data_IF_700438671695
#
_entry.id   IF_700438671695
#
_cell.length_a   1.000
_cell.length_b   1.000
_cell.length_c   1.000
_cell.angle_alpha   90.00
_cell.angle_beta   90.00
_cell.angle_gamma   90.00
#
_symmetry.space_group_name_H-M   'P 1'
#
loop_
_entity.id
_entity.type
_entity.pdbx_description
1 polymer ?
#
# COMPACT_ATOMS: atom_id res chain seq x y z
N UNK A 1 16.30 10.44 -3.99
CA UNK A 1 16.94 9.85 -4.89
C UNK A 1 16.13 8.81 -5.52
N UNK A 2 16.31 7.81 -7.32
CA UNK A 2 15.31 7.19 -7.45
C UNK A 2 15.50 6.28 -6.42
N UNK A 3 15.07 5.16 -6.00
CA UNK A 3 14.82 4.20 -5.58
C UNK A 3 14.83 2.63 -6.30
N UNK A 4 15.75 2.24 -6.58
CA UNK A 4 16.51 1.26 -7.42
C UNK A 4 16.03 -0.20 -7.16
N UNK A 5 15.19 -0.77 -6.14
CA UNK A 5 14.83 -1.81 -6.20
C UNK A 5 14.01 -2.04 -5.97
N UNK A 6 13.13 -3.41 -6.34
CA UNK A 6 11.73 -3.40 -5.81
C UNK A 6 11.24 -3.74 -4.52
N UNK A 7 12.15 -3.90 -3.25
CA UNK A 7 12.52 -4.22 -1.91
C UNK A 7 11.91 -2.05 -1.60
N UNK A 8 12.51 -1.52 -2.38
CA UNK A 8 12.82 0.02 -2.12
C UNK A 8 11.45 0.32 -2.42
N UNK A 9 10.86 0.59 -3.62
CA UNK A 9 9.74 0.46 -3.82
C UNK A 9 8.50 0.09 -2.72
N UNK A 10 8.43 -1.22 -2.14
CA UNK A 10 7.84 -1.86 -1.33
C UNK A 10 7.87 -0.99 -0.66
N UNK A 11 8.90 -0.84 0.43
CA UNK A 11 8.94 0.03 1.60
C UNK A 11 7.72 1.41 1.09
N UNK A 12 8.23 2.12 0.42
CA UNK A 12 7.43 3.31 0.20
C UNK A 12 5.77 3.17 0.22
N UNK A 13 5.22 2.28 -0.81
CA UNK A 13 4.16 2.03 -1.03
C UNK A 13 3.43 1.23 0.30
N UNK A 14 4.22 0.58 1.25
CA UNK A 14 3.58 0.59 2.82
C UNK A 14 3.47 1.82 3.56
N UNK A 15 4.75 2.62 3.78
CA UNK A 15 4.56 3.65 4.44
C UNK A 15 3.28 4.47 3.91
N UNK A 16 3.27 4.53 2.47
CA UNK A 16 1.26 5.33 2.06
C UNK A 16 0.64 5.02 2.35
N UNK A 17 0.48 3.88 2.45
CA UNK A 17 -0.53 2.76 2.96
C UNK A 17 -0.94 3.01 4.71
N UNK A 18 0.41 2.70 5.34
CA UNK A 18 -0.06 2.68 6.42
C UNK A 18 -0.44 4.40 6.72
N UNK A 19 -0.12 5.08 6.17
CA UNK A 19 -0.19 6.98 6.83
C UNK A 19 -1.67 6.99 6.51
N UNK A 20 -2.18 6.55 5.32
CA UNK A 20 -3.59 6.40 5.03
C UNK A 20 -4.50 5.39 6.08
N UNK A 21 -3.95 4.41 5.95
CA UNK A 21 -5.04 3.71 7.31
C UNK A 21 -4.93 4.22 8.60
N UNK A 22 -4.19 4.95 8.82
CA UNK A 22 -4.00 6.38 10.27
C UNK A 22 -4.88 7.10 9.78
N UNK A 23 -5.33 7.60 8.93
CA UNK A 23 -5.59 8.58 8.64
C UNK A 23 -7.36 8.77 8.32
N UNK A 24 -7.43 7.73 7.97
CA UNK A 24 -8.72 7.33 7.61
C UNK A 24 -9.76 5.87 8.26
N UNK A 25 -9.43 5.51 9.58
CA UNK A 25 -9.50 4.51 10.46
C UNK A 25 -10.61 3.82 10.02
N UNK A 26 -11.98 4.48 9.68
CA UNK A 26 -13.07 3.71 9.62
C UNK A 26 -13.59 3.09 8.03
N UNK A 27 -12.61 4.08 7.27
CA UNK A 27 -12.38 3.18 5.90
C UNK A 27 -12.07 1.21 5.88
N UNK A 28 -11.09 1.13 6.98
CA UNK A 28 -10.35 -0.16 7.46
C UNK A 28 -10.46 -1.17 9.00
N UNK A 29 -11.09 -0.61 9.58
CA UNK A 29 -11.68 -1.23 10.51
C UNK A 29 -13.35 -2.31 10.30
N UNK A 30 -14.20 -1.29 8.89
CA UNK A 30 -15.15 -2.06 8.95
C UNK A 30 -15.32 -3.39 8.23
N UNK A 31 -16.47 -4.00 7.28
CA UNK A 31 -16.77 -5.46 7.61
C UNK A 31 -15.38 -5.76 6.31
N UNK A 32 -15.24 -6.65 6.70
CA UNK A 32 -14.04 -7.77 5.26
C UNK A 32 -14.27 -7.32 4.03
N UNK A 33 -15.32 -7.39 3.40
CA UNK A 33 -15.56 -7.48 2.41
C UNK A 33 -14.95 -5.71 1.70
N UNK A 34 -15.47 -4.86 2.75
CA UNK A 34 -15.20 -3.23 2.47
C UNK A 34 -14.18 -2.94 2.51
N UNK A 35 -13.40 -3.32 3.51
CA UNK A 35 -11.75 -3.38 4.07
C UNK A 35 -10.59 -3.65 2.80
N UNK A 36 -11.18 -5.01 2.10
CA UNK A 36 -10.47 -5.36 0.60
C UNK A 36 -11.23 -4.23 -0.51
N UNK A 37 -11.83 -3.88 -0.50
CA UNK A 37 -12.42 -2.96 -2.11
C UNK A 37 -11.65 -2.27 -1.20
N UNK A 38 -11.41 -1.46 -0.32
CA UNK A 38 -10.91 -0.18 -0.15
C UNK A 38 -9.05 -0.09 -0.30
N UNK A 39 -8.45 -1.14 -0.05
CA UNK A 39 -6.90 -1.66 0.08
C UNK A 39 -7.32 -1.76 -1.90
N UNK A 40 -7.96 -2.00 -2.22
CA UNK A 40 -7.31 -2.27 -3.98
C UNK A 40 -7.50 -1.08 -4.50
N UNK A 41 -8.57 -0.17 -4.19
CA UNK A 41 -8.93 1.21 -4.34
C UNK A 41 -7.38 1.99 -4.07
N UNK A 42 -7.35 2.00 -2.53
CA UNK A 42 -6.11 2.73 -2.54
C UNK A 42 -4.58 2.27 -3.53
N UNK A 43 -4.58 1.15 -3.72
CA UNK A 43 -3.48 0.49 -4.47
C UNK A 43 -3.52 0.71 -5.94
N UNK A 44 -4.64 0.71 -6.59
CA UNK A 44 -5.07 1.43 -7.84
C UNK A 44 -4.50 3.60 -7.69
N UNK A 45 -5.56 3.80 -6.73
CA UNK A 45 -5.12 5.26 -6.56
C UNK A 45 -3.53 5.49 -6.61
N UNK A 46 -2.88 4.84 -5.85
CA UNK A 46 -1.21 5.22 -6.47
C UNK A 46 -0.45 4.65 -7.51
N UNK A 47 -1.35 3.66 -8.42
CA UNK A 47 -0.86 3.13 -9.37
C UNK A 47 -1.14 4.54 -10.35
N UNK A 48 -2.36 4.93 -10.30
CA UNK A 48 -2.87 5.89 -11.32
C UNK A 48 -2.03 7.01 -11.50
N UNK A 49 -1.75 7.63 -10.12
CA UNK A 49 -1.00 8.90 -9.92
C UNK A 49 0.33 8.93 -9.98
N UNK A 50 0.99 7.71 -10.23
CA UNK A 50 2.73 7.68 -10.51
C UNK A 50 3.20 8.66 -11.64
N UNK A 51 4.30 9.50 -11.02
CA UNK A 51 4.69 10.25 -12.20
C UNK A 51 5.61 9.08 -13.13
N UNK A 52 5.63 10.22 -14.48
CA UNK A 52 6.72 9.60 -15.46
C UNK A 52 7.94 8.61 -15.27
N UNK A 53 8.83 9.28 -14.28
CA UNK A 53 10.08 8.78 -13.64
C UNK A 53 9.66 7.29 -12.77
N UNK A 54 8.53 7.22 -12.29
CA UNK A 54 8.14 6.09 -11.58
C UNK A 54 7.57 5.07 -12.23
N UNK A 55 6.94 5.28 -13.28
CA UNK A 55 6.26 4.47 -14.61
C UNK A 55 7.70 3.85 -15.14
N UNK A 56 8.91 4.71 -15.83
CA UNK A 56 9.74 4.17 -16.07
C UNK A 56 10.42 3.29 -14.98
N UNK A 57 10.82 3.33 -14.21
CA UNK A 57 11.47 3.05 -12.96
C UNK A 57 10.73 1.35 -12.37
N UNK A 58 9.71 1.48 -12.62
CA UNK A 58 8.70 0.06 -12.49
C UNK A 58 8.59 -0.63 -13.38
N UNK A 59 8.64 -0.05 -14.67
CA UNK A 59 8.50 -0.70 -15.66
C UNK A 59 9.75 -2.07 -15.68
N UNK A 60 11.20 -1.24 -15.32
CA UNK A 60 12.48 -1.33 -15.54
C UNK A 60 12.69 -2.54 -14.71
N UNK A 61 11.60 -2.13 -13.63
CA UNK A 61 11.87 -3.09 -12.42
C UNK A 61 10.48 -4.74 -12.71
N UNK A 62 9.83 -4.43 -13.71
CA UNK A 62 9.38 -5.85 -13.40
C UNK A 62 8.33 -5.43 -12.43
N UNK A 63 7.67 -3.74 -11.79
CA UNK A 63 6.42 -3.94 -11.10
C UNK A 63 5.21 -3.71 -11.86
N UNK A 64 4.17 -4.40 -11.43
CA UNK A 64 2.72 -4.23 -11.96
C UNK A 64 2.01 -3.64 -10.95
N UNK A 65 0.65 -3.47 -11.33
CA UNK A 65 -0.68 -3.26 -9.89
C UNK A 65 -0.79 -4.31 -9.21
N UNK A 66 -0.47 -5.41 -9.76
CA UNK A 66 -0.67 -6.72 -8.58
C UNK A 66 0.40 -6.75 -7.55
N UNK A 67 1.78 -6.11 -7.53
CA UNK A 67 2.25 -5.69 -6.94
C UNK A 67 1.79 -4.50 -6.23
N UNK A 68 1.38 -3.55 -6.17
CA UNK A 68 1.11 -2.34 -4.91
C UNK A 68 -0.28 -2.73 -4.84
N UNK A 69 -0.93 -3.69 -4.95
CA UNK A 69 -2.08 -4.57 -4.06
C UNK A 69 -1.35 -5.29 -3.28
N UNK A 70 -0.76 -6.03 -3.41
CA UNK A 70 -0.08 -6.95 -2.55
C UNK A 70 0.77 -5.91 -1.78
N UNK A 71 1.27 -5.08 -1.62
CA UNK A 71 2.37 -4.55 -0.57
C UNK A 71 1.43 -3.86 0.04
N UNK A 72 0.29 -3.24 -0.50
CA UNK A 72 -0.84 -2.02 0.22
C UNK A 72 -1.18 -2.92 1.45
N UNK A 73 -2.06 -4.65 0.74
CA UNK A 73 -2.49 -5.57 1.98
C UNK A 73 -1.39 -5.70 2.52
N UNK A 74 -0.17 -6.67 2.65
CA UNK A 74 1.10 -6.48 3.64
C UNK A 74 1.34 -5.74 4.54
N UNK A 75 1.07 -4.40 3.88
CA UNK A 75 1.07 -2.87 4.79
C UNK A 75 -0.85 -3.04 5.99
N UNK A 76 -1.39 -3.65 5.58
CA UNK A 76 -2.54 -3.77 6.46
C UNK A 76 -2.55 -4.56 7.48
N UNK A 77 -2.02 -5.77 6.87
CA UNK A 77 -2.18 -6.78 7.49
C UNK A 77 -1.11 -7.01 8.96
N UNK A 78 -0.01 -6.08 8.80
CA UNK A 78 1.17 -5.61 9.51
C UNK A 78 0.43 -4.89 10.47
N UNK A 79 -0.45 -3.89 9.84
CA UNK A 79 -0.82 -2.60 10.81
C UNK A 79 -1.78 -3.40 11.94
N UNK A 80 -2.56 -4.24 11.35
CA UNK A 80 -3.67 -4.58 11.98
C UNK A 80 -3.16 -5.30 13.08
N UNK A 81 -2.33 -6.02 12.88
CA UNK A 81 -1.35 -6.48 14.14
C UNK A 81 -0.56 -6.18 15.01
N UNK A 82 0.18 -4.72 14.52
CA UNK A 82 0.35 -3.83 15.38
C UNK A 82 -0.75 -3.05 16.55
N UNK A 83 -1.59 -2.98 15.80
CA UNK A 83 -2.96 -2.36 16.52
C UNK A 83 -3.66 -3.20 17.38
N UNK A 84 -3.86 -4.98 17.38
CA UNK A 84 -3.98 -5.38 18.22
C UNK A 84 -3.07 -5.82 19.44
N UNK A 85 -1.68 -5.70 18.68
CA UNK A 85 -0.68 -5.80 20.12
C UNK A 85 -0.67 -4.47 21.11
N UNK A 86 -1.36 -2.89 20.57
CA UNK A 86 -1.31 -1.89 21.53
C UNK A 86 -2.29 -1.71 22.66
N UNK A 87 -3.32 -3.15 22.26
CA UNK A 87 -4.83 -2.69 23.29
C UNK A 87 -4.75 -4.01 24.48
N UNK A 88 -3.46 -4.71 24.34
CA UNK A 88 -3.58 -5.85 25.66
C UNK A 88 -2.25 -4.82 26.83
#
# INVERSE_FOLDING_TARGET
MAKQSKDAVKTEIQELAIGNYKSYPDDYETAPAAVSENIDSLAKGYWDSREYKEVERDERLGIHLEDYQHWTKEAYDAFMASNQSSMN
#
